data_IF_310167734146
#
_entry.id   IF_310167734146
#
_cell.length_a   1.000
_cell.length_b   1.000
_cell.length_c   1.000
_cell.angle_alpha   90.00
_cell.angle_beta   90.00
_cell.angle_gamma   90.00
#
_symmetry.space_group_name_H-M   'P 1'
#
loop_
_entity.id
_entity.type
_entity.pdbx_description
1 polymer ?
#
# COMPACT_ATOMS: atom_id res chain seq x y z
N UNK A 1 25.92 -6.45 -45.36
CA UNK A 1 26.33 -6.95 -44.11
C UNK A 1 24.70 -6.56 -43.08
N UNK A 2 24.03 -7.61 -43.02
CA UNK A 2 22.71 -7.27 -42.49
C UNK A 2 23.00 -7.39 -41.09
N UNK A 3 23.24 -6.28 -39.79
CA UNK A 3 23.07 -6.84 -38.38
C UNK A 3 22.17 -7.02 -38.09
N UNK A 4 22.11 -8.17 -37.22
CA UNK A 4 21.03 -9.07 -36.59
C UNK A 4 20.53 -8.33 -35.14
N UNK A 5 19.37 -7.51 -35.15
CA UNK A 5 18.95 -7.29 -34.03
C UNK A 5 18.60 -8.31 -33.29
N UNK A 6 19.25 -8.28 -31.66
CA UNK A 6 19.03 -8.97 -31.00
C UNK A 6 17.59 -8.86 -30.51
N UNK A 7 16.79 -9.78 -30.51
CA UNK A 7 15.27 -10.10 -30.28
C UNK A 7 15.41 -9.47 -28.11
N UNK A 8 14.80 -8.46 -27.60
CA UNK A 8 14.86 -8.03 -26.72
C UNK A 8 13.66 -9.08 -26.01
N UNK A 9 13.86 -9.51 -25.30
CA UNK A 9 12.92 -9.85 -24.52
C UNK A 9 12.10 -8.93 -23.54
N UNK A 10 10.44 -9.83 -23.94
CA UNK A 10 9.56 -8.80 -23.24
C UNK A 10 9.46 -8.97 -21.41
N UNK A 11 9.62 -8.41 -20.56
CA UNK A 11 9.64 -8.23 -19.17
C UNK A 11 8.62 -9.10 -18.95
N UNK A 12 8.63 -10.41 -18.38
CA UNK A 12 7.44 -10.83 -17.49
C UNK A 12 6.63 -10.75 -17.30
N UNK A 13 4.92 -10.31 -16.77
CA UNK A 13 4.32 -9.60 -16.05
C UNK A 13 4.02 -10.41 -14.51
N UNK A 14 4.20 -9.14 -13.62
CA UNK A 14 4.05 -9.69 -12.57
C UNK A 14 3.21 -10.13 -11.90
N UNK A 15 3.40 -11.41 -11.19
CA UNK A 15 2.03 -12.05 -10.23
C UNK A 15 1.73 -11.26 -8.85
N UNK A 16 0.28 -10.75 -8.58
CA UNK A 16 -0.20 -9.79 -7.94
C UNK A 16 -0.88 -11.17 -6.66
N UNK A 17 -0.64 -11.03 -5.49
CA UNK A 17 -1.48 -11.70 -4.65
C UNK A 17 -2.38 -10.61 -3.58
N UNK A 18 -2.92 -11.11 -3.60
CA UNK A 18 -4.44 -10.08 -2.44
C UNK A 18 -3.29 -10.78 -0.71
N UNK A 19 -2.70 -9.40 -0.27
CA UNK A 19 -2.49 -9.48 1.68
C UNK A 19 -3.79 -8.04 1.95
N UNK A 20 -4.77 -8.62 2.53
CA UNK A 20 -5.60 -8.37 3.41
C UNK A 20 -4.77 -7.68 4.84
N UNK A 21 -5.15 -6.60 5.02
CA UNK A 21 -4.25 -5.51 5.75
C UNK A 21 -5.61 -5.54 6.99
N UNK A 22 -6.66 -5.37 6.78
CA UNK A 22 -8.09 -4.76 7.25
C UNK A 22 -9.43 -5.51 6.81
N UNK A 23 -9.99 -5.96 7.39
CA UNK A 23 -11.43 -5.73 6.93
C UNK A 23 -12.74 -5.22 7.16
N UNK A 24 -12.28 -4.10 8.61
CA UNK A 24 -13.64 -3.79 9.18
C UNK A 24 -13.01 -2.30 9.54
N UNK A 25 -13.00 -1.71 8.29
CA UNK A 25 -12.59 -0.33 8.39
C UNK A 25 -13.60 1.00 8.35
N UNK A 26 -15.19 0.22 7.71
CA UNK A 26 -16.14 0.73 7.12
C UNK A 26 -16.20 1.43 6.02
N UNK A 27 -16.36 2.44 5.26
CA UNK A 27 -16.55 2.99 4.25
C UNK A 27 -15.29 3.91 3.92
N UNK A 28 -14.14 3.49 3.42
CA UNK A 28 -12.48 4.45 3.29
C UNK A 28 -12.41 5.45 2.00
N UNK A 29 -12.61 6.39 2.09
CA UNK A 29 -12.28 7.83 1.56
C UNK A 29 -11.24 7.87 0.90
N UNK A 30 -10.15 7.73 1.43
CA UNK A 30 -8.64 7.83 0.92
C UNK A 30 -7.90 7.11 1.30
N UNK A 31 -6.73 6.63 0.60
CA UNK A 31 -5.53 5.68 1.48
C UNK A 31 -4.19 6.86 0.82
N UNK A 32 -3.29 6.70 1.23
CA UNK A 32 -1.85 7.19 1.55
C UNK A 32 -0.81 6.54 2.40
N UNK A 33 0.39 6.77 1.50
CA UNK A 33 1.48 5.96 1.76
C UNK A 33 2.72 6.80 2.71
N UNK A 34 3.25 6.53 3.75
CA UNK A 34 3.90 7.50 4.07
C UNK A 34 4.52 6.38 5.71
N UNK A 35 5.88 6.92 5.97
CA UNK A 35 7.18 6.43 7.12
C UNK A 35 6.18 7.32 8.17
N UNK A 36 5.47 6.78 9.47
CA UNK A 36 4.92 7.50 10.19
C UNK A 36 5.11 7.52 11.40
N UNK A 37 6.48 6.46 11.88
CA UNK A 37 7.21 6.10 13.03
C UNK A 37 8.84 5.96 12.74
N UNK A 38 9.09 6.37 11.45
CA UNK A 38 10.74 6.86 10.99
C UNK A 38 11.45 5.76 11.19
N UNK A 39 10.75 4.17 10.74
CA UNK A 39 11.72 3.00 10.87
C UNK A 39 11.97 2.93 9.08
N UNK A 40 11.72 3.73 8.32
CA UNK A 40 12.19 3.73 7.19
C UNK A 40 11.54 3.31 6.31
N UNK A 41 10.22 2.63 6.11
CA UNK A 41 9.22 1.34 5.92
C UNK A 41 7.89 2.45 5.85
N UNK A 42 7.72 2.48 4.16
CA UNK A 42 5.95 3.01 4.15
C UNK A 42 4.93 2.53 4.86
N UNK A 43 4.44 2.71 5.60
CA UNK A 43 2.96 2.57 6.06
C UNK A 43 1.84 2.88 5.53
N UNK A 44 0.05 2.21 5.48
CA UNK A 44 -0.81 2.59 5.02
C UNK A 44 -1.41 3.92 5.98
N UNK A 45 -1.57 4.28 5.46
CA UNK A 45 -3.02 5.57 6.46
C UNK A 45 -4.20 5.47 5.32
N UNK A 46 -5.26 5.34 5.93
CA UNK A 46 -6.41 5.65 5.80
C UNK A 46 -7.55 6.73 6.17
N UNK A 47 -8.26 7.27 5.65
CA UNK A 47 -9.28 8.16 6.11
C UNK A 47 -10.66 7.38 5.75
N UNK A 48 -11.09 7.52 6.51
CA UNK A 48 -13.18 6.18 6.21
C UNK A 48 -13.70 7.06 6.37
N UNK A 49 -15.13 7.65 6.89
CA UNK A 49 -16.26 8.03 7.31
C UNK A 49 -16.11 9.25 8.48
N UNK A 50 -15.47 8.31 9.43
CA UNK A 50 -15.51 8.93 10.40
C UNK A 50 -14.47 8.69 11.71
N UNK A 51 -12.70 8.16 10.59
CA UNK A 51 -11.65 7.95 11.73
C UNK A 51 -10.80 8.67 10.57
N UNK A 52 -9.56 8.47 10.94
CA UNK A 52 -8.12 8.89 10.32
C UNK A 52 -7.52 6.91 10.94
N UNK A 53 -6.61 5.93 10.12
CA UNK A 53 -6.60 4.51 11.03
C UNK A 53 -5.13 4.90 10.06
N UNK A 54 -3.90 4.61 10.61
CA UNK A 54 -2.71 3.87 10.08
C UNK A 54 -2.73 2.90 10.61
N UNK A 55 -2.07 1.82 9.76
CA UNK A 55 -1.39 0.35 9.38
C UNK A 55 -0.18 0.26 9.44
N UNK A 56 0.51 0.36 10.40
CA UNK A 56 2.26 -0.04 10.80
C UNK A 56 2.86 -0.96 10.01
N UNK A 57 3.92 -1.34 9.26
CA UNK A 57 4.38 -1.96 8.38
C UNK A 57 5.70 -2.47 9.17
N UNK A 58 5.72 -3.94 9.60
CA UNK A 58 5.23 -4.98 8.41
C UNK A 58 4.65 -5.69 9.56
N UNK A 59 4.05 -5.13 10.91
CA UNK A 59 2.70 -5.94 11.63
C UNK A 59 1.66 -5.72 11.07
N UNK A 60 1.31 -4.43 10.62
CA UNK A 60 -0.15 -4.54 9.77
C UNK A 60 -1.07 -4.14 11.30
N UNK A 61 -0.11 -3.48 11.94
CA UNK A 61 -0.53 -3.03 13.54
C UNK A 61 -1.46 -1.87 13.65
N UNK A 62 -2.64 -2.01 13.34
CA UNK A 62 -4.16 -0.54 13.52
C UNK A 62 -3.66 0.48 14.63
N UNK A 63 -3.78 1.71 13.95
CA UNK A 63 -3.54 2.77 14.72
C UNK A 63 -4.61 3.58 14.60
N UNK A 64 -5.58 4.04 15.49
CA UNK A 64 -6.57 5.28 15.43
C UNK A 64 -5.73 6.51 15.70
N UNK A 65 -5.61 7.43 14.18
CA UNK A 65 -4.88 8.67 14.47
C UNK A 65 -5.90 9.64 14.91
N UNK A 66 -7.38 9.53 14.35
CA UNK A 66 -8.32 10.46 15.03
C UNK A 66 -9.54 10.11 14.54
N UNK A 67 -10.63 10.45 15.41
CA UNK A 67 -12.25 9.91 15.48
C UNK A 67 -13.05 11.13 15.16
N UNK A 68 -14.14 10.89 14.83
CA UNK A 68 -15.21 11.97 15.08
C UNK A 68 -15.29 13.00 13.70
N UNK A 69 -14.63 12.87 12.29
CA UNK A 69 -14.27 13.45 11.80
C UNK A 69 -15.75 13.71 10.27
#
# INVERSE_FOLDING_TARGET
>A
PLATRAQETEPAVPKFEIHEISGDIGVGRCVDLVDVNSDGKLDVVAMTSNKIVWFENPSWKEHVVSNGI
#
